data_IF_182291744348
#
_entry.id   IF_182291744348
#
_cell.length_a   1.000
_cell.length_b   1.000
_cell.length_c   1.000
_cell.angle_alpha   90.00
_cell.angle_beta   90.00
_cell.angle_gamma   90.00
#
_symmetry.space_group_name_H-M   'P 1'
#
loop_
_entity.id
_entity.type
_entity.pdbx_description
1 polymer ?
#
# COMPACT_ATOMS: atom_id res chain seq x y z
N UNK A 1 13.98 -75.17 -2.24
CA UNK A 1 12.80 -74.50 -2.88
C UNK A 1 12.53 -73.31 -1.88
N UNK A 2 12.94 -71.79 -2.18
CA UNK A 2 12.61 -70.67 -1.70
C UNK A 2 11.48 -69.54 -2.50
N UNK A 3 10.19 -69.83 -1.83
CA UNK A 3 9.59 -68.18 -2.33
C UNK A 3 9.84 -67.52 -2.34
N UNK A 4 9.98 -66.62 -2.84
CA UNK A 4 10.04 -64.72 -2.75
C UNK A 4 9.08 -64.51 -3.15
N UNK A 5 8.24 -63.77 -1.98
CA UNK A 5 6.92 -63.36 -2.09
C UNK A 5 6.68 -62.04 -2.51
N UNK A 6 7.43 -61.81 -3.78
CA UNK A 6 6.98 -60.08 -4.27
C UNK A 6 5.42 -60.10 -4.07
N UNK A 7 5.39 -59.29 -3.68
CA UNK A 7 4.26 -58.22 -2.67
C UNK A 7 3.49 -57.46 -4.40
N UNK A 8 2.80 -57.98 -4.85
CA UNK A 8 2.63 -57.37 -6.26
C UNK A 8 1.27 -56.60 -5.68
N UNK A 9 1.30 -54.80 -5.76
CA UNK A 9 1.00 -54.22 -5.18
C UNK A 9 -0.98 -54.02 -6.69
N UNK A 10 -1.64 -53.93 -6.13
CA UNK A 10 -3.00 -53.97 -6.91
C UNK A 10 -2.82 -53.09 -7.69
N UNK A 11 -3.33 -52.83 -9.11
CA UNK A 11 -3.20 -51.13 -10.39
C UNK A 11 -3.79 -49.91 -9.37
N UNK A 12 -4.90 -50.49 -8.44
CA UNK A 12 -5.21 -49.12 -7.77
C UNK A 12 -4.82 -48.92 -6.76
N UNK A 13 -3.97 -49.31 -6.37
CA UNK A 13 -2.89 -48.54 -4.81
C UNK A 13 -2.15 -48.48 -5.41
N UNK A 14 -1.69 -48.80 -6.56
CA UNK A 14 -0.57 -48.00 -7.34
C UNK A 14 -1.06 -46.07 -7.97
N UNK A 15 -2.03 -46.16 -8.46
CA UNK A 15 -2.55 -44.95 -8.98
C UNK A 15 -2.83 -43.41 -7.61
N UNK A 16 -3.65 -44.28 -6.67
CA UNK A 16 -3.12 -43.70 -5.03
C UNK A 16 -2.05 -43.10 -4.60
N UNK A 17 -1.05 -44.11 -4.42
CA UNK A 17 0.59 -43.56 -4.85
C UNK A 17 0.97 -42.82 -5.15
N UNK A 18 0.59 -42.79 -6.27
CA UNK A 18 1.01 -41.59 -7.95
C UNK A 18 0.75 -40.37 -7.58
N UNK A 19 -0.90 -40.18 -7.34
CA UNK A 19 -1.51 -38.96 -7.04
C UNK A 19 -1.27 -38.50 -5.28
N UNK A 20 -1.14 -39.35 -4.66
CA UNK A 20 -0.16 -38.83 -3.35
C UNK A 20 1.16 -38.32 -3.46
N UNK A 21 1.81 -39.24 -4.57
CA UNK A 21 3.43 -38.21 -4.40
C UNK A 21 3.29 -36.99 -5.28
N UNK A 22 2.14 -36.78 -6.43
CA UNK A 22 2.17 -35.46 -7.01
C UNK A 22 1.45 -34.30 -6.07
N UNK A 23 0.55 -34.87 -5.40
CA UNK A 23 0.07 -34.04 -4.21
C UNK A 23 1.05 -33.19 -3.14
N UNK A 24 1.76 -34.63 -2.26
CA UNK A 24 2.88 -33.11 -1.79
C UNK A 24 3.84 -33.45 -2.03
N UNK A 25 3.97 -33.00 -3.55
CA UNK A 25 5.33 -32.54 -4.36
C UNK A 25 5.11 -30.82 -4.68
N UNK A 26 3.54 -30.80 -4.78
CA UNK A 26 2.68 -29.75 -5.40
C UNK A 26 2.50 -28.62 -4.26
N UNK A 27 2.62 -29.79 -3.15
CA UNK A 27 2.74 -28.85 -1.17
C UNK A 27 3.50 -28.12 -1.18
N UNK A 28 5.19 -29.08 -1.58
CA UNK A 28 6.39 -28.93 -1.63
C UNK A 28 6.88 -27.46 -2.11
N UNK A 29 6.75 -27.65 -3.39
CA UNK A 29 6.31 -26.60 -3.96
C UNK A 29 6.10 -24.84 -3.54
N UNK A 30 4.96 -25.48 -3.51
CA UNK A 30 3.92 -24.39 -3.05
C UNK A 30 4.63 -23.35 -1.67
N UNK A 31 5.05 -24.41 -0.75
CA UNK A 31 5.39 -24.38 0.83
C UNK A 31 7.03 -23.81 0.91
N UNK A 32 7.84 -24.39 0.07
CA UNK A 32 9.29 -23.74 -0.22
C UNK A 32 9.49 -22.95 -0.98
N UNK A 33 9.54 -23.72 -2.19
CA UNK A 33 10.47 -23.26 -3.43
C UNK A 33 9.50 -21.70 -3.80
N UNK A 34 8.41 -21.64 -3.76
CA UNK A 34 7.67 -20.36 -3.96
C UNK A 34 8.27 -19.34 -3.42
N UNK A 35 8.04 -19.53 -1.84
CA UNK A 35 8.53 -18.17 -0.84
C UNK A 35 10.02 -18.15 -1.42
N UNK A 36 10.80 -18.94 -1.64
CA UNK A 36 12.52 -19.08 -1.62
C UNK A 36 12.78 -18.43 -2.82
N UNK A 37 12.22 -18.69 -3.81
CA UNK A 37 12.42 -17.65 -5.21
C UNK A 37 11.87 -16.34 -4.91
N UNK A 38 10.68 -16.08 -4.31
CA UNK A 38 9.95 -14.68 -4.38
C UNK A 38 11.38 -14.00 -2.95
N UNK A 39 12.00 -14.60 -2.54
CA UNK A 39 12.39 -13.93 -1.45
C UNK A 39 13.99 -13.46 -1.85
N UNK A 40 14.88 -14.70 -2.68
CA UNK A 40 15.80 -14.37 -3.77
C UNK A 40 15.20 -13.35 -4.86
N UNK A 41 14.35 -13.40 -5.07
CA UNK A 41 13.90 -12.19 -6.38
C UNK A 41 13.81 -10.69 -5.24
N UNK A 42 13.34 -10.78 -3.97
CA UNK A 42 13.33 -9.16 -3.14
C UNK A 42 15.07 -8.99 -2.83
N UNK A 43 15.46 -10.01 -2.41
CA UNK A 43 16.94 -9.63 -2.22
C UNK A 43 17.86 -9.12 -3.13
N UNK A 44 17.67 -9.37 -4.47
CA UNK A 44 18.70 -8.92 -5.43
C UNK A 44 18.11 -7.26 -5.85
N UNK A 45 17.25 -6.91 -5.23
CA UNK A 45 17.00 -5.52 -5.49
C UNK A 45 17.52 -4.55 -4.24
N UNK A 46 17.65 -5.43 -3.06
CA UNK A 46 18.59 -4.94 -2.44
C UNK A 46 19.81 -4.38 -1.74
N UNK A 47 20.19 -3.08 -1.54
CA UNK A 47 21.65 -2.74 -1.80
C UNK A 47 22.01 -2.75 0.15
N UNK A 48 23.32 -2.90 -0.06
CA UNK A 48 24.24 -2.69 0.87
C UNK A 48 24.01 -1.66 2.64
N UNK A 49 23.70 -0.61 1.62
CA UNK A 49 23.22 0.77 2.34
C UNK A 49 22.16 1.38 2.15
N UNK A 50 21.10 0.32 3.13
CA UNK A 50 19.92 0.62 3.12
C UNK A 50 19.39 0.90 4.31
N UNK A 51 18.55 2.44 3.96
CA UNK A 51 18.33 3.21 4.93
C UNK A 51 16.92 2.55 5.39
N UNK A 52 16.42 2.50 7.02
CA UNK A 52 15.19 1.92 7.41
C UNK A 52 13.79 2.70 6.65
N UNK A 53 13.24 1.60 5.91
CA UNK A 53 12.43 2.42 5.60
C UNK A 53 10.69 1.43 6.86
N UNK A 54 10.68 2.14 7.77
CA UNK A 54 9.97 1.96 8.82
C UNK A 54 8.91 2.66 8.67
N UNK A 55 8.08 2.03 8.52
CA UNK A 55 6.05 1.88 8.77
C UNK A 55 5.52 2.63 7.00
N UNK A 56 6.01 1.76 6.79
CA UNK A 56 5.42 1.32 4.89
C UNK A 56 3.52 1.24 5.13
N UNK A 57 3.31 2.31 4.49
CA UNK A 57 1.59 2.61 4.43
C UNK A 57 1.12 1.82 2.94
N UNK A 58 0.70 0.68 2.87
CA UNK A 58 -0.08 0.21 1.79
C UNK A 58 -1.47 0.68 1.65
N UNK A 59 -1.61 1.25 0.41
CA UNK A 59 -2.85 1.95 -0.07
C UNK A 59 -3.22 1.49 -0.82
N UNK A 60 -4.61 0.60 -0.60
CA UNK A 60 -5.38 -0.21 -2.31
C UNK A 60 -6.50 0.22 -2.51
N UNK A 61 -6.86 0.43 -3.44
CA UNK A 61 -8.19 -0.06 -4.55
C UNK A 61 -9.63 -0.59 -2.91
N UNK A 62 -10.60 -0.02 -3.11
CA UNK A 62 -11.66 -1.08 -2.41
C UNK A 62 -11.92 -2.30 -2.62
N UNK A 63 -11.46 -2.99 -2.36
CA UNK A 63 -11.62 -4.61 -3.28
C UNK A 63 -13.06 -5.08 -3.19
N UNK A 64 -13.08 -6.03 -4.37
CA UNK A 64 -14.52 -6.02 -4.94
C UNK A 64 -14.89 -6.95 -3.98
N UNK A 65 -16.23 -7.62 -3.45
CA UNK A 65 -16.60 -8.08 -2.54
C UNK A 65 -18.17 -8.66 -3.48
N UNK A 66 -18.31 -9.66 -3.56
CA UNK A 66 -19.70 -10.17 -4.21
C UNK A 66 -20.33 -9.53 -5.37
N UNK A 67 -19.17 -8.89 -6.01
CA UNK A 67 -19.37 -7.96 -7.30
C UNK A 67 -19.65 -6.62 -7.09
N UNK A 68 -19.38 -5.99 -6.01
CA UNK A 68 -19.69 -4.71 -5.37
C UNK A 68 -18.36 -4.00 -5.24
N UNK A 69 -17.53 -3.53 -5.81
CA UNK A 69 -16.65 -2.67 -5.28
C UNK A 69 -17.58 -1.30 -4.32
N UNK A 70 -16.41 -0.35 -3.99
CA UNK A 70 -16.54 0.87 -3.25
C UNK A 70 -17.90 0.31 -1.74
N UNK A 71 -17.55 -0.62 -1.20
CA UNK A 71 -18.36 -0.84 -0.20
C UNK A 71 -17.65 -1.38 1.04
N UNK A 72 -18.68 -1.40 2.34
CA UNK A 72 -18.17 -1.26 3.87
C UNK A 72 -17.43 -3.01 3.51
N UNK A 73 -18.01 -3.82 2.99
CA UNK A 73 -17.16 -5.00 2.63
C UNK A 73 -16.12 -5.36 2.17
N UNK A 74 -16.05 -4.42 0.89
CA UNK A 74 -14.56 -4.12 -0.07
C UNK A 74 -13.60 -3.78 1.03
N UNK A 75 -14.15 -2.57 2.11
CA UNK A 75 -12.91 -2.09 3.09
C UNK A 75 -12.65 -2.98 3.92
N UNK A 76 -13.52 -3.44 4.73
CA UNK A 76 -13.22 -4.74 5.25
C UNK A 76 -12.23 -5.83 5.30
N UNK A 77 -12.65 -6.35 3.84
CA UNK A 77 -11.73 -6.84 2.80
C UNK A 77 -10.29 -6.39 2.44
N UNK A 78 -9.91 -5.49 2.47
CA UNK A 78 -8.78 -4.53 1.81
C UNK A 78 -7.81 -4.56 3.13
N UNK A 79 -8.82 -3.99 4.07
CA UNK A 79 -7.67 -4.22 5.57
C UNK A 79 -6.96 -5.50 6.21
N UNK A 80 -8.08 -6.67 5.77
CA UNK A 80 -8.34 -8.03 6.14
C UNK A 80 -6.99 -8.67 5.48
N UNK A 81 -6.55 -8.26 4.08
CA UNK A 81 -5.82 -8.52 3.12
C UNK A 81 -4.25 -7.41 3.29
N UNK A 82 -4.54 -6.58 4.32
CA UNK A 82 -3.39 -6.26 4.62
C UNK A 82 -3.11 -4.69 4.26
N UNK A 83 -4.03 -3.76 3.84
CA UNK A 83 -4.16 -2.31 3.52
C UNK A 83 -4.14 -1.68 4.82
N UNK A 84 -3.07 -0.92 4.77
CA UNK A 84 -3.30 0.42 6.08
C UNK A 84 -4.19 1.73 5.70
N UNK A 85 -4.57 1.59 4.36
CA UNK A 85 -5.51 2.51 3.92
C UNK A 85 -5.96 1.83 2.75
N UNK A 86 -7.29 2.60 2.40
CA UNK A 86 -8.04 2.25 1.31
C UNK A 86 -8.87 3.56 0.56
N UNK A 87 -8.62 3.29 -0.54
CA UNK A 87 -9.50 4.32 -1.53
C UNK A 87 -10.34 4.00 -1.81
N UNK A 88 -11.49 4.71 -1.48
CA UNK A 88 -13.09 4.53 -1.94
C UNK A 88 -13.39 5.69 -2.58
N UNK A 89 -14.24 5.41 -3.48
CA UNK A 89 -14.91 6.13 -4.57
C UNK A 89 -16.10 6.94 -4.03
N UNK A 90 -16.02 8.41 -4.15
CA UNK A 90 -16.71 9.48 -3.28
C UNK A 90 -17.87 9.90 -4.27
N UNK A 91 -19.01 9.75 -4.15
CA UNK A 91 -20.21 10.55 -5.11
C UNK A 91 -21.09 11.01 -3.68
N UNK A 92 -22.45 12.11 -4.82
CA UNK A 92 -23.30 13.02 -3.66
C UNK A 92 -24.52 12.61 -3.99
N UNK A 93 -25.52 12.13 -3.68
CA UNK A 93 -27.25 12.23 -3.70
C UNK A 93 -27.64 13.25 -3.78
N UNK A 94 -28.66 13.68 -4.35
CA UNK A 94 -29.04 15.08 -4.86
C UNK A 94 -29.53 16.19 -3.21
N UNK A 95 -29.35 15.34 -2.20
CA UNK A 95 -29.88 15.73 -0.90
C UNK A 95 -28.55 15.76 -0.14
N UNK A 96 -27.65 15.63 -1.07
CA UNK A 96 -26.00 15.95 -0.41
C UNK A 96 -25.63 15.34 0.72
N UNK A 97 -26.12 13.91 0.29
CA UNK A 97 -25.71 12.76 1.03
C UNK A 97 -24.50 11.96 0.48
N UNK A 98 -23.13 11.92 0.62
CA UNK A 98 -22.40 11.51 0.39
C UNK A 98 -22.77 9.77 0.37
N UNK A 99 -22.25 9.20 -0.57
CA UNK A 99 -22.16 7.82 -0.49
C UNK A 99 -20.91 7.17 -1.60
N UNK A 100 -20.77 6.09 -1.56
CA UNK A 100 -19.72 5.05 -2.14
C UNK A 100 -19.95 4.60 -3.63
N UNK A 101 -19.74 5.40 -4.95
CA UNK A 101 -19.79 4.61 -5.77
C UNK A 101 -18.89 5.72 -7.05
N UNK A 102 -18.20 4.64 -8.16
CA UNK A 102 -17.85 6.10 -9.15
C UNK A 102 -18.63 6.04 -10.47
N UNK A 103 -19.82 5.48 -10.13
CA UNK A 103 -20.82 5.68 -11.16
C UNK A 103 -22.47 6.58 -10.97
N UNK A 104 -22.50 7.96 -11.50
CA UNK A 104 -23.59 8.04 -11.18
C UNK A 104 -24.90 7.40 -11.03
N UNK A 105 -25.04 6.03 -12.25
CA UNK A 105 -25.90 5.80 -12.34
C UNK A 105 -26.45 4.86 -11.24
N UNK A 106 -25.76 4.56 -10.15
CA UNK A 106 -25.54 4.01 -9.12
C UNK A 106 -25.64 4.81 -7.76
N UNK A 107 -26.06 5.75 -8.03
CA UNK A 107 -25.61 7.51 -6.60
C UNK A 107 -27.09 7.05 -5.92
N UNK A 108 -28.37 6.30 -6.19
CA UNK A 108 -29.19 6.27 -5.67
C UNK A 108 -29.36 4.78 -4.20
N UNK A 109 -28.22 3.51 -5.18
CA UNK A 109 -28.25 2.01 -4.33
C UNK A 109 -27.49 1.90 -3.78
N UNK A 110 -26.19 3.13 -3.68
CA UNK A 110 -24.83 3.15 -3.41
C UNK A 110 -24.70 2.95 -2.08
N UNK A 111 -24.18 2.26 -1.20
CA UNK A 111 -23.73 2.61 0.27
C UNK A 111 -23.27 4.00 0.95
N UNK A 112 -24.09 4.19 1.87
CA UNK A 112 -23.46 5.83 2.32
C UNK A 112 -22.17 5.49 3.16
N UNK A 113 -21.34 6.82 3.27
CA UNK A 113 -20.42 7.03 3.87
C UNK A 113 -20.19 7.21 5.04
N UNK A 114 -21.11 7.14 5.27
CA UNK A 114 -21.67 6.71 6.94
C UNK A 114 -21.57 5.42 7.87
N UNK A 115 -21.73 4.41 6.78
CA UNK A 115 -21.90 3.12 7.12
C UNK A 115 -20.31 2.91 6.92
N UNK A 116 -19.65 3.34 6.43
CA UNK A 116 -17.82 3.17 6.16
C UNK A 116 -17.45 4.00 6.99
N UNK A 117 -17.67 5.34 7.68
CA UNK A 117 -17.25 5.35 9.29
C UNK A 117 -17.55 4.52 10.58
N UNK A 118 -18.59 4.34 10.42
CA UNK A 118 -18.94 3.55 11.61
C UNK A 118 -18.25 1.88 11.46
N UNK A 119 -17.54 1.44 10.12
CA UNK A 119 -16.83 0.72 10.59
C UNK A 119 -15.48 0.69 10.71
N UNK A 120 -15.20 1.88 10.40
CA UNK A 120 -13.86 2.44 10.47
C UNK A 120 -13.67 2.40 12.22
N UNK A 121 -14.40 2.56 12.98
CA UNK A 121 -14.30 2.67 14.44
C UNK A 121 -14.72 0.93 15.05
N UNK A 122 -14.84 0.11 13.84
CA UNK A 122 -14.98 -1.27 15.03
C UNK A 122 -13.39 -1.63 14.86
N UNK A 123 -12.86 -2.70 16.38
CA UNK A 123 -11.94 -2.45 17.00
C UNK A 123 -11.01 -3.26 16.07
N UNK A 124 -11.32 -4.08 14.96
CA UNK A 124 -10.46 -4.88 13.96
C UNK A 124 -9.71 -3.70 12.87
N UNK A 125 -10.59 -2.39 12.76
CA UNK A 125 -10.35 -1.60 11.41
C UNK A 125 -10.08 -0.06 12.29
N UNK A 126 -9.30 -0.15 13.54
CA UNK A 126 -9.68 1.50 14.37
C UNK A 126 -7.95 2.06 13.66
N UNK A 127 -7.62 1.02 13.58
CA UNK A 127 -6.12 2.02 13.01
C UNK A 127 -6.24 2.11 10.91
N UNK A 128 -7.19 1.57 10.50
CA UNK A 128 -6.86 1.89 9.07
C UNK A 128 -7.56 3.51 8.82
N UNK A 129 -7.10 3.77 7.73
CA UNK A 129 -7.33 5.27 6.85
C UNK A 129 -8.33 5.04 5.87
N UNK A 130 -8.69 6.03 5.16
CA UNK A 130 -9.73 5.93 3.82
C UNK A 130 -8.99 7.02 3.02
N UNK A 131 -8.87 7.15 1.68
CA UNK A 131 -8.60 7.91 0.79
C UNK A 131 -10.23 8.03 0.35
N UNK A 132 -11.08 9.21 0.05
CA UNK A 132 -11.90 9.31 -0.33
C UNK A 132 -11.76 10.41 -1.49
N UNK A 133 -11.63 9.16 -2.44
CA UNK A 133 -11.48 9.57 -4.21
C UNK A 133 -12.71 10.79 -4.67
N UNK A 134 -12.77 11.96 -4.59
CA UNK A 134 -13.99 12.49 -5.33
C UNK A 134 -14.10 12.29 -6.92
N UNK A 135 -15.03 11.76 -7.15
CA UNK A 135 -15.44 11.64 -8.19
C UNK A 135 -16.66 13.14 -8.37
N UNK A 136 -17.54 13.28 -7.85
CA UNK A 136 -18.15 14.08 -7.34
C UNK A 136 -18.39 14.63 -6.28
N UNK A 137 -18.18 15.88 -5.92
CA UNK A 137 -18.26 17.04 -4.90
C UNK A 137 -19.40 18.09 -5.15
N UNK A 138 -20.10 17.91 -4.13
CA UNK A 138 -21.29 18.43 -3.83
C UNK A 138 -21.65 19.38 -2.01
N UNK A 139 -21.35 18.62 -1.58
CA UNK A 139 -21.68 18.95 0.39
C UNK A 139 -20.38 18.59 0.99
N UNK A 140 -19.27 19.62 1.00
CA UNK A 140 -18.50 18.97 1.72
C UNK A 140 -18.66 19.38 3.61
N UNK A 141 -19.50 20.42 3.80
CA UNK A 141 -19.58 20.64 4.87
C UNK A 141 -20.63 19.17 5.43
N UNK A 142 -21.21 18.54 4.49
CA UNK A 142 -21.92 17.27 5.25
C UNK A 142 -21.41 16.38 5.36
N UNK A 143 -19.96 15.89 4.65
CA UNK A 143 -18.89 15.10 5.32
C UNK A 143 -18.07 15.50 5.85
N UNK A 144 -17.71 16.77 5.99
CA UNK A 144 -17.18 17.36 7.15
C UNK A 144 -17.84 17.27 8.61
N UNK A 145 -18.99 17.07 8.73
CA UNK A 145 -19.98 17.06 9.90
C UNK A 145 -20.01 15.36 10.68
N UNK A 146 -19.84 14.80 9.39
CA UNK A 146 -20.03 13.08 9.38
C UNK A 146 -18.85 12.55 10.08
N UNK A 147 -17.54 13.15 9.57
CA UNK A 147 -15.87 12.87 9.91
C UNK A 147 -16.25 13.20 11.11
N UNK A 148 -16.62 14.58 11.70
CA UNK A 148 -16.77 14.56 13.09
C UNK A 148 -17.28 13.61 14.10
N UNK A 149 -18.90 13.55 13.06
CA UNK A 149 -19.63 13.40 14.12
C UNK A 149 -19.43 11.55 14.49
N UNK A 150 -18.28 10.71 13.61
CA UNK A 150 -17.42 9.57 13.77
C UNK A 150 -16.70 9.55 14.36
N UNK A 151 -15.81 10.71 15.02
CA UNK A 151 -14.26 10.49 15.31
C UNK A 151 -13.46 10.33 14.41
N UNK A 152 -13.21 10.48 13.38
CA UNK A 152 -12.60 9.80 12.22
C UNK A 152 -11.69 10.97 11.45
N UNK A 153 -11.55 11.82 11.54
CA UNK A 153 -10.88 13.44 11.03
C UNK A 153 -9.68 12.93 10.79
N UNK A 154 -9.04 12.27 11.40
CA UNK A 154 -7.48 12.11 11.53
C UNK A 154 -7.10 10.79 10.67
N UNK A 155 -8.24 10.04 10.45
CA UNK A 155 -8.20 9.17 9.86
C UNK A 155 -8.76 9.11 8.31
N UNK A 156 -8.65 10.36 7.36
CA UNK A 156 -9.63 10.55 6.76
C UNK A 156 -9.15 11.25 5.76
N UNK A 157 -8.72 11.25 4.38
CA UNK A 157 -7.71 11.70 3.71
C UNK A 157 -9.01 11.93 2.50
N UNK A 158 -8.57 13.27 1.52
CA UNK A 158 -9.54 13.67 0.35
C UNK A 158 -8.37 13.04 -0.67
N UNK A 159 -8.83 12.56 -2.10
CA UNK A 159 -7.81 12.70 -3.25
C UNK A 159 -8.59 12.70 -4.68
N UNK A 160 -7.81 12.40 -5.93
CA UNK A 160 -8.53 12.71 -7.00
C UNK A 160 -8.94 14.40 -7.29
N UNK A 161 -8.43 14.74 -6.82
CA UNK A 161 -8.56 16.58 -7.25
C UNK A 161 -7.03 16.86 -7.55
N UNK A 162 -7.32 17.27 -8.98
CA UNK A 162 -5.84 17.62 -10.01
C UNK A 162 -6.00 19.44 -9.78
N UNK A 163 -4.61 20.05 -9.35
CA UNK A 163 -4.45 20.45 -9.09
C UNK A 163 -5.14 22.20 -9.79
N UNK A 164 -6.07 22.59 -10.91
CA UNK A 164 -7.14 22.81 -11.51
C UNK A 164 -8.54 22.51 -10.88
N UNK A 165 -9.06 21.54 -10.39
CA UNK A 165 -9.99 21.60 -9.77
C UNK A 165 -9.96 21.87 -8.06
N UNK A 166 -8.99 22.48 -7.45
CA UNK A 166 -8.91 22.09 -5.95
C UNK A 166 -9.87 23.39 -5.75
N UNK A 167 -10.24 24.43 -6.88
CA UNK A 167 -11.26 26.00 -6.22
C UNK A 167 -12.52 24.78 -5.61
N UNK A 168 -12.70 24.35 -6.37
CA UNK A 168 -14.02 23.31 -6.07
C UNK A 168 -14.12 22.64 -4.44
N UNK A 169 -13.19 22.42 -3.94
CA UNK A 169 -13.65 21.98 -2.74
C UNK A 169 -13.65 23.26 -1.75
N UNK A 170 -13.26 24.19 -2.13
CA UNK A 170 -12.80 25.51 -1.28
C UNK A 170 -11.93 25.22 0.11
N UNK A 171 -11.11 25.65 -0.52
CA UNK A 171 -9.81 25.48 0.85
C UNK A 171 -10.12 25.92 2.39
N UNK A 172 -10.73 27.02 2.36
CA UNK A 172 -11.61 27.16 3.84
C UNK A 172 -12.75 25.94 3.95
N UNK A 173 -13.56 25.42 3.67
CA UNK A 173 -14.67 24.77 3.67
C UNK A 173 -14.41 23.62 4.08
N UNK A 174 -13.37 22.34 3.95
CA UNK A 174 -13.08 21.15 4.70
C UNK A 174 -11.76 21.47 5.70
N UNK A 175 -12.22 20.85 6.63
CA UNK A 175 -11.78 20.28 7.66
C UNK A 175 -10.33 18.80 7.38
N UNK A 176 -11.10 18.20 6.55
CA UNK A 176 -10.26 16.64 5.95
C UNK A 176 -8.81 17.21 5.62
N UNK A 177 -7.63 16.79 5.69
CA UNK A 177 -6.52 16.83 5.09
C UNK A 177 -7.21 16.35 3.65
N UNK A 178 -6.29 16.82 2.37
CA UNK A 178 -6.27 16.29 0.92
C UNK A 178 -5.16 16.08 0.10
N UNK A 179 -4.91 15.26 -0.68
CA UNK A 179 -3.96 15.32 -1.51
C UNK A 179 -4.01 15.81 -3.12
N UNK A 180 -3.37 16.65 -3.56
CA UNK A 180 -3.66 16.62 -5.35
C UNK A 180 -2.67 15.69 -5.68
N UNK A 181 -3.03 15.52 -6.97
CA UNK A 181 -2.61 14.78 -8.08
C UNK A 181 -1.56 15.84 -8.93
N UNK A 182 -0.32 15.04 -8.46
CA UNK A 182 0.73 16.18 -9.28
C UNK A 182 1.75 15.46 -10.23
N UNK A 183 1.49 15.76 -11.34
CA UNK A 183 3.22 15.93 -12.18
C UNK A 183 4.10 16.41 -12.12
N UNK A 184 5.34 16.57 -11.54
CA UNK A 184 6.43 16.76 -11.63
C UNK A 184 6.95 17.20 -13.01
N UNK A 185 7.50 18.27 -13.54
CA UNK A 185 7.49 18.92 -14.79
C UNK A 185 9.18 18.79 -14.84
N UNK A 186 9.37 19.01 -16.01
CA UNK A 186 11.27 18.76 -15.88
C UNK A 186 12.03 19.22 -15.47
N UNK A 187 11.91 20.38 -15.40
CA UNK A 187 11.94 21.76 -14.95
C UNK A 187 12.53 21.46 -13.45
N UNK A 188 11.32 21.11 -12.40
CA UNK A 188 11.04 21.21 -11.12
C UNK A 188 11.78 19.86 -10.71
N UNK A 189 11.82 18.40 -11.37
CA UNK A 189 12.70 17.41 -11.15
C UNK A 189 14.17 17.42 -11.66
N UNK A 190 14.43 18.57 -12.52
CA UNK A 190 15.99 19.03 -12.69
C UNK A 190 16.49 20.14 -11.03
N UNK A 191 15.08 20.72 -10.51
CA UNK A 191 15.51 21.38 -9.48
C UNK A 191 15.67 20.23 -8.41
N UNK A 192 15.23 19.03 -8.29
CA UNK A 192 15.88 18.31 -7.28
C UNK A 192 17.07 17.45 -7.52
N UNK A 193 17.58 17.22 -8.30
CA UNK A 193 18.65 16.92 -8.48
C UNK A 193 19.71 18.04 -8.31
N UNK A 194 19.74 19.32 -8.67
CA UNK A 194 20.66 20.16 -7.93
C UNK A 194 20.85 21.06 -7.31
N UNK A 195 19.74 20.40 -6.39
CA UNK A 195 19.66 21.34 -5.09
C UNK A 195 19.15 22.76 -4.97
N UNK A 196 18.10 22.76 -6.01
CA UNK A 196 17.56 24.20 -6.27
C UNK A 196 15.73 24.02 -6.21
N UNK A 197 15.19 22.65 -5.76
CA UNK A 197 14.13 22.68 -5.62
C UNK A 197 13.35 24.08 -4.69
N UNK A 198 12.52 23.90 -4.75
CA UNK A 198 10.97 24.88 -4.60
C UNK A 198 9.77 24.35 -3.85
N UNK A 199 8.96 24.44 -2.97
CA UNK A 199 7.92 24.16 -2.97
C UNK A 199 7.13 24.65 -4.26
N UNK A 200 6.39 22.89 -4.49
CA UNK A 200 5.33 23.34 -5.96
C UNK A 200 4.37 24.27 -5.52
N UNK A 201 3.84 25.46 -6.38
CA UNK A 201 3.05 26.78 -6.05
C UNK A 201 1.31 25.83 -6.12
N UNK A 202 1.46 24.52 -6.56
CA UNK A 202 0.42 24.42 -6.56
C UNK A 202 -0.12 24.06 -4.75
N UNK A 203 0.85 23.23 -4.17
CA UNK A 203 0.68 23.02 -2.68
C UNK A 203 0.94 24.16 -2.18
N UNK A 204 0.92 25.61 -2.52
CA UNK A 204 0.89 26.42 -1.53
C UNK A 204 -0.38 27.77 -1.84
N UNK A 205 -0.54 27.53 -2.91
CA UNK A 205 -2.04 27.99 -3.35
C UNK A 205 -3.33 27.30 -2.92
N UNK A 206 -3.21 25.78 -2.55
CA UNK A 206 -4.27 24.83 -2.81
C UNK A 206 -4.57 24.73 -0.71
N UNK A 207 -3.62 25.01 -0.36
CA UNK A 207 -3.34 24.49 1.19
C UNK A 207 -3.39 22.85 1.56
N UNK A 208 -3.17 22.12 0.23
CA UNK A 208 -3.34 21.06 0.02
C UNK A 208 -2.41 20.27 1.15
N UNK A 209 -2.71 18.65 2.23
CA UNK A 209 -1.53 18.79 3.22
C UNK A 209 -0.18 17.71 2.21
N UNK A 210 -0.40 17.26 1.10
CA UNK A 210 0.83 16.62 0.26
C UNK A 210 0.24 16.45 -1.31
N UNK A 211 0.86 15.46 -1.56
CA UNK A 211 0.35 14.99 -3.24
C UNK A 211 0.45 13.41 -3.06
N UNK A 212 -0.34 13.16 -5.04
CA UNK A 212 0.07 11.76 -4.86
C UNK A 212 0.57 11.78 -6.52
N UNK A 213 1.74 11.18 -6.99
CA UNK A 213 2.50 11.20 -7.90
C UNK A 213 2.57 9.89 -8.62
N UNK A 214 2.63 9.71 -9.65
CA UNK A 214 3.10 8.91 -10.35
C UNK A 214 4.07 7.90 -10.39
N UNK A 215 4.92 6.55 -10.21
CA UNK A 215 6.22 6.05 -10.20
C UNK A 215 6.54 6.04 -10.95
N UNK A 216 6.41 6.38 -12.29
CA UNK A 216 7.31 6.70 -13.37
C UNK A 216 8.22 7.83 -12.75
N UNK A 217 7.98 8.85 -11.70
CA UNK A 217 8.55 10.27 -11.44
C UNK A 217 9.38 9.72 -10.20
N UNK A 218 9.42 8.34 -9.69
CA UNK A 218 9.91 8.37 -8.42
C UNK A 218 11.76 8.24 -8.50
N UNK A 219 12.05 8.96 -8.02
CA UNK A 219 13.65 8.70 -7.75
C UNK A 219 13.88 9.00 -6.31
N UNK A 220 15.13 8.55 -5.62
CA UNK A 220 15.59 8.80 -4.08
C UNK A 220 15.94 10.21 -3.43
N UNK A 221 16.49 11.02 -4.25
CA UNK A 221 16.84 12.40 -4.37
C UNK A 221 15.09 13.13 -4.39
N UNK A 222 14.38 12.99 -5.24
CA UNK A 222 12.81 13.21 -4.80
C UNK A 222 11.93 13.17 -3.79
N UNK A 223 12.21 11.83 -2.86
CA UNK A 223 12.09 11.52 -1.79
C UNK A 223 12.60 11.73 -0.35
N UNK A 224 13.49 12.25 -0.85
CA UNK A 224 14.38 12.95 0.21
C UNK A 224 14.14 14.48 0.25
N UNK A 225 14.32 14.97 -1.12
CA UNK A 225 13.50 16.14 -0.70
C UNK A 225 12.65 16.74 -0.53
N UNK A 226 11.31 15.62 -0.85
CA UNK A 226 9.62 16.11 -0.54
C UNK A 226 9.76 15.77 1.23
N UNK A 227 10.58 15.00 1.63
CA UNK A 227 10.60 14.54 3.49
C UNK A 227 11.18 15.81 4.29
N UNK A 228 12.43 16.35 3.36
CA UNK A 228 12.93 17.67 3.96
C UNK A 228 12.31 18.84 3.76
N UNK A 229 10.73 19.40 3.20
CA UNK A 229 10.05 20.42 2.99
C UNK A 229 8.61 19.85 3.75
N UNK A 230 8.77 18.56 4.44
CA UNK A 230 7.40 17.95 5.19
C UNK A 230 5.97 18.10 4.41
N UNK A 231 6.45 17.54 2.69
CA UNK A 231 5.32 17.32 2.10
C UNK A 231 5.42 15.96 2.21
N UNK A 232 3.30 15.56 2.84
CA UNK A 232 2.80 14.59 2.50
C UNK A 232 3.14 13.85 1.13
N UNK A 233 3.58 12.39 0.57
CA UNK A 233 3.44 11.93 -0.69
C UNK A 233 3.21 10.51 -0.84
N UNK A 234 2.60 10.31 -1.88
CA UNK A 234 2.23 9.03 -2.00
C UNK A 234 2.15 8.83 -3.44
N UNK A 235 2.61 7.44 -3.59
CA UNK A 235 2.87 6.95 -4.97
C UNK A 235 1.95 6.10 -5.84
N UNK A 236 1.82 6.46 -6.79
CA UNK A 236 0.82 5.22 -7.38
C UNK A 236 1.29 4.91 -8.81
N UNK A 237 0.51 3.94 -9.16
CA UNK A 237 1.42 2.94 -10.26
C UNK A 237 2.37 1.74 -9.94
N UNK A 238 2.00 1.30 -8.73
CA UNK A 238 2.96 -0.10 -8.74
C UNK A 238 2.32 -0.92 -9.02
N UNK A 239 2.48 -1.21 -9.78
CA UNK A 239 2.20 -2.89 -10.54
C UNK A 239 2.90 -4.38 -10.29
N UNK A 240 4.44 -4.07 -10.03
CA UNK A 240 4.89 -5.12 -10.00
C UNK A 240 5.78 -5.50 -8.37
N UNK A 241 6.04 -6.76 -8.01
CA UNK A 241 7.25 -6.55 -7.33
C UNK A 241 8.78 -5.98 -7.36
N UNK A 242 8.59 -5.49 -8.43
CA UNK A 242 9.87 -4.99 -8.67
C UNK A 242 10.16 -3.73 -8.44
N UNK A 243 8.84 -2.62 -9.08
CA UNK A 243 8.26 -1.51 -8.63
C UNK A 243 8.18 -1.05 -7.37
N UNK A 244 7.48 -1.93 -6.47
CA UNK A 244 7.63 -1.89 -5.24
C UNK A 244 8.70 -2.14 -4.51
N UNK A 245 9.56 -2.87 -4.96
CA UNK A 245 10.89 -2.86 -4.39
C UNK A 245 11.65 -1.93 -4.76
N UNK A 246 11.59 -1.18 -5.77
CA UNK A 246 12.07 -0.02 -6.37
C UNK A 246 11.65 1.60 -5.64
N UNK A 247 10.21 1.03 -5.19
CA UNK A 247 9.73 2.35 -4.05
C UNK A 247 10.53 2.57 -2.80
N UNK A 248 10.50 0.92 -2.20
CA UNK A 248 10.96 0.51 -0.99
C UNK A 248 12.55 1.83 -1.25
N UNK A 249 13.65 1.04 -2.29
CA UNK A 249 14.61 1.84 -2.00
C UNK A 249 14.75 2.95 -2.43
N UNK A 250 13.45 3.82 -2.55
CA UNK A 250 13.54 5.52 -2.93
C UNK A 250 12.99 5.90 -1.52
N UNK A 251 12.80 5.32 -0.64
CA UNK A 251 12.46 5.48 0.75
C UNK A 251 10.53 5.81 0.68
N UNK A 252 10.13 5.84 -0.41
CA UNK A 252 8.66 5.89 -0.51
C UNK A 252 7.93 4.91 0.40
N UNK A 253 7.05 5.88 1.32
CA UNK A 253 6.36 5.34 2.41
C UNK A 253 5.06 4.64 2.65
N UNK A 254 4.43 5.82 1.72
CA UNK A 254 2.89 5.57 1.22
C UNK A 254 2.84 5.33 -0.34
N UNK A 255 2.15 4.23 -0.69
CA UNK A 255 2.08 3.34 -2.08
C UNK A 255 1.06 3.13 -2.10
N UNK A 256 0.21 3.36 -3.07
CA UNK A 256 -1.24 2.95 -3.99
C UNK A 256 -0.97 1.30 -4.79
N UNK A 257 -1.62 0.49 -4.17
CA UNK A 257 -1.42 -0.73 -4.92
C UNK A 257 -2.37 -0.88 -5.14
N UNK A 258 -2.31 -2.13 -6.60
CA UNK A 258 -3.30 -3.15 -7.26
C UNK A 258 -3.47 -4.59 -6.70
N UNK A 259 -2.50 -5.38 -6.62
CA UNK A 259 -2.49 -6.67 -5.54
C UNK A 259 -2.02 -6.03 -4.35
N UNK A 260 -3.17 -5.90 -3.45
CA UNK A 260 -2.82 -5.69 -1.64
C UNK A 260 -1.73 -6.83 -1.35
N UNK A 261 -1.99 -7.80 -1.20
CA UNK A 261 -1.56 -9.39 -0.97
C UNK A 261 -0.24 -9.81 -1.77
N UNK A 262 0.13 -9.44 -2.68
CA UNK A 262 1.09 -9.52 -3.47
C UNK A 262 1.88 -8.44 -2.56
N UNK A 263 1.84 -7.39 -2.62
CA UNK A 263 2.38 -6.30 -1.83
C UNK A 263 2.67 -6.10 -0.70
N UNK A 264 1.85 -6.89 0.25
CA UNK A 264 2.19 -6.92 1.89
C UNK A 264 3.38 -8.18 1.31
N UNK A 265 3.36 -9.54 0.86
CA UNK A 265 3.76 -9.95 1.21
C UNK A 265 4.99 -9.71 0.67
N UNK A 266 5.21 -9.09 -0.24
CA UNK A 266 6.52 -8.04 -0.61
C UNK A 266 7.22 -7.25 0.36
N UNK A 267 6.42 -6.74 0.80
CA UNK A 267 7.15 -5.72 2.08
C UNK A 267 7.80 -6.56 3.27
N UNK A 268 6.94 -7.58 3.60
CA UNK A 268 7.39 -8.66 4.72
C UNK A 268 8.23 -9.40 4.37
N UNK A 269 8.95 -10.05 3.34
CA UNK A 269 10.24 -10.28 2.50
C UNK A 269 11.18 -9.06 2.85
N UNK A 270 10.70 -7.90 2.26
CA UNK A 270 11.61 -6.96 2.61
C UNK A 270 12.49 -6.93 3.93
N UNK A 271 11.57 -6.38 4.96
CA UNK A 271 11.31 -6.55 6.36
C UNK A 271 12.27 -7.43 6.87
N UNK A 272 12.27 -8.73 6.44
CA UNK A 272 12.95 -9.91 7.05
C UNK A 272 13.83 -10.07 6.68
N UNK A 273 14.22 -9.54 5.35
CA UNK A 273 15.57 -9.13 4.71
C UNK A 273 16.75 -8.67 5.27
N UNK A 274 16.23 -7.37 5.69
CA UNK A 274 16.50 -5.92 6.44
C UNK A 274 17.12 -6.60 7.84
N UNK A 275 16.35 -7.10 8.44
CA UNK A 275 16.49 -7.80 9.69
C UNK A 275 17.65 -9.03 9.78
N UNK A 276 17.66 -9.47 8.81
CA UNK A 276 18.63 -10.41 8.88
C UNK A 276 19.93 -9.81 8.32
N UNK A 277 20.37 -9.21 7.44
CA UNK A 277 21.67 -8.31 7.28
C UNK A 277 21.61 -7.66 8.46
N UNK A 278 21.18 -6.83 9.00
CA UNK A 278 21.23 -6.16 10.32
C UNK A 278 21.65 -6.71 11.24
N UNK A 279 21.20 -7.85 11.42
CA UNK A 279 21.71 -9.31 13.11
C UNK A 279 23.38 -9.53 12.19
N UNK A 280 23.32 -9.74 10.93
CA UNK A 280 25.29 -10.39 10.59
C UNK A 280 25.18 -9.32 10.72
N UNK A 281 25.02 -7.53 10.39
CA UNK A 281 26.11 -7.36 10.74
C UNK A 281 26.41 -6.69 11.97
N UNK A 282 25.58 -7.10 13.14
CA UNK A 282 26.33 -6.87 14.38
C UNK A 282 26.87 -8.03 14.79
N UNK A 283 26.62 -9.44 14.23
CA UNK A 283 27.71 -10.59 14.76
C UNK A 283 28.47 -9.94 14.33
N UNK A 284 29.28 -9.29 13.37
CA UNK A 284 30.19 -9.60 12.43
C UNK A 284 30.79 -8.37 13.38
N UNK A 285 30.57 -7.46 13.83
CA UNK A 285 30.98 -6.32 14.54
C UNK A 285 31.65 -6.91 16.15
N UNK A 286 30.41 -7.88 16.64
CA UNK A 286 30.86 -8.24 17.86
C UNK A 286 32.27 -9.09 17.89
N UNK A 287 32.42 -9.56 16.41
CA UNK A 287 33.28 -11.22 16.36
C UNK A 287 34.78 -9.81 15.71
N UNK A 288 34.63 -8.98 15.80
CA UNK A 288 35.88 -7.95 15.27
C UNK A 288 36.09 -7.32 16.26
N UNK A 289 35.17 -7.23 17.62
CA UNK A 289 35.54 -6.38 18.74
C UNK A 289 36.35 -7.65 19.69
N UNK A 290 35.59 -8.74 20.04
CA UNK A 290 35.99 -9.51 20.36
C UNK A 290 37.92 -10.52 20.39
N UNK A 291 37.98 -10.11 19.33
CA UNK A 291 39.08 -10.55 17.99
C UNK A 291 39.64 -9.55 18.82
N UNK A 292 39.83 -8.08 18.95
CA UNK A 292 40.81 -7.03 19.56
C UNK A 292 41.27 -7.17 20.71
N UNK A 293 39.80 -7.43 21.59
CA UNK A 293 40.50 -7.74 22.91
C UNK A 293 40.93 -9.16 22.83
N UNK A 294 41.35 -10.00 22.46
CA UNK A 294 42.69 -10.78 22.60
C UNK A 294 44.04 -10.84 22.14
N UNK A 295 44.10 -10.13 21.59
CA UNK A 295 45.37 -9.53 20.77
C UNK A 295 45.87 -7.98 21.57
N UNK A 296 45.08 -7.78 22.61
CA UNK A 296 45.63 -6.60 23.57
C UNK A 296 46.05 -7.47 25.04
#
# INVERSE_FOLDING_TARGET
MRYTGGVCLKPEKKGLIAISAVLIAVIVAAVIIIPTVRRNSVSSYMREDLSNVDNISLISHCSEVDGTVNSVAGFKESVRLGANAVIVDLCFKKDGTPVMTDSYSEIDSAEKVEALFAAMNEEKFNSACVYLNIVQLSDIAKLNSLAVEYNVVDRVFLTGIDADRYELIGTDDTILPFLIDYTFTSEELDSVKNGSFSKPEALEKTGASGLVTDYSQLSEELVETLNDYGILFTVDGIESTADMCKALLCGANNVIVNDIKKSRETVDEWTLEMQNRYKESVDKSIKALSKKTEDD
#
